data_IF_940389360520
#
_entry.id   IF_940389360520
#
_cell.length_a   1.000
_cell.length_b   1.000
_cell.length_c   1.000
_cell.angle_alpha   90.00
_cell.angle_beta   90.00
_cell.angle_gamma   90.00
#
_symmetry.space_group_name_H-M   'P 1'
#
loop_
_entity.id
_entity.type
_entity.pdbx_description
1 polymer ?
#
# COMPACT_ATOMS: atom_id res chain seq x y z
N UNK A 1 -7.54 19.24 -5.79
CA UNK A 1 -7.57 19.36 -4.42
C UNK A 1 -6.43 19.79 -3.48
N UNK A 2 -6.75 20.78 -2.28
CA UNK A 2 -6.08 21.51 -1.49
C UNK A 2 -4.98 20.46 -0.91
N UNK A 3 -4.32 20.81 -0.87
CA UNK A 3 -3.24 19.71 0.55
C UNK A 3 -3.63 20.56 1.40
N UNK A 4 -3.73 19.62 2.45
CA UNK A 4 -3.70 19.87 3.84
C UNK A 4 -4.86 20.08 4.76
N UNK A 5 -6.67 19.97 3.74
CA UNK A 5 -7.48 19.55 4.06
C UNK A 5 -7.82 18.06 4.46
N UNK A 6 -7.41 16.99 4.42
CA UNK A 6 -7.54 15.54 4.85
C UNK A 6 -6.16 15.14 5.20
N UNK A 7 -5.56 14.59 6.21
CA UNK A 7 -4.73 13.95 6.52
C UNK A 7 -4.88 12.44 5.62
N UNK A 8 -5.73 12.15 5.68
CA UNK A 8 -6.45 10.45 5.11
C UNK A 8 -6.04 11.15 3.77
N UNK A 9 -6.73 11.77 3.17
CA UNK A 9 -6.69 12.19 1.58
C UNK A 9 -5.74 12.68 0.83
N UNK A 10 -4.35 13.44 1.87
CA UNK A 10 -3.67 13.74 1.24
C UNK A 10 -2.14 12.60 1.33
N UNK A 11 -2.38 11.45 2.49
CA UNK A 11 -1.70 10.13 2.37
C UNK A 11 -2.51 9.39 1.43
N UNK A 12 -3.37 9.01 1.27
CA UNK A 12 -4.02 8.37 0.21
C UNK A 12 -3.70 8.70 -1.43
N UNK A 13 -3.41 9.68 -1.71
CA UNK A 13 -2.52 10.48 -2.72
C UNK A 13 -1.41 9.95 -2.95
N UNK A 14 -0.80 9.58 -1.91
CA UNK A 14 1.00 9.01 -1.92
C UNK A 14 1.01 7.74 -2.34
N UNK A 15 0.13 6.73 -2.22
CA UNK A 15 -0.09 5.70 -2.25
C UNK A 15 0.25 4.97 -3.87
N UNK A 16 1.33 4.24 -4.46
CA UNK A 16 1.66 3.68 -5.62
C UNK A 16 1.71 5.22 -6.63
N UNK A 17 2.08 5.81 -5.42
CA UNK A 17 2.86 7.54 -6.53
C UNK A 17 4.57 7.36 -6.67
N UNK A 18 4.82 6.92 -7.82
CA UNK A 18 6.52 6.72 -8.29
C UNK A 18 7.15 7.77 -7.69
N UNK A 19 6.52 9.21 -7.47
CA UNK A 19 7.36 10.71 -7.74
C UNK A 19 7.36 10.46 -5.97
N UNK A 20 7.05 9.89 -4.94
CA UNK A 20 6.65 10.49 -3.42
C UNK A 20 7.42 8.82 -2.96
N UNK A 21 8.23 8.30 -3.90
CA UNK A 21 8.32 6.65 -3.33
C UNK A 21 10.05 6.35 -3.34
N UNK A 22 9.87 5.69 -2.35
CA UNK A 22 11.55 5.12 -1.96
C UNK A 22 12.07 3.63 -2.10
N UNK A 23 10.69 3.08 -2.21
CA UNK A 23 10.59 1.71 -1.80
C UNK A 23 9.59 0.80 -3.30
N UNK A 24 10.38 0.25 -4.29
CA UNK A 24 9.18 -1.27 -4.94
C UNK A 24 9.09 -1.94 -4.33
N UNK A 25 8.04 -2.67 -4.49
CA UNK A 25 7.24 -3.50 -3.65
C UNK A 25 6.89 -4.70 -5.14
N UNK A 26 7.36 -5.44 -5.68
CA UNK A 26 6.97 -6.62 -6.39
C UNK A 26 5.90 -7.56 -6.37
N UNK A 27 4.50 -8.10 -6.48
CA UNK A 27 3.88 -8.89 -6.36
C UNK A 27 3.90 -9.72 -7.17
N UNK A 28 2.68 -10.66 -6.79
CA UNK A 28 3.15 -12.14 -7.59
C UNK A 28 2.71 -12.09 -8.81
N UNK A 29 2.08 -11.56 -9.24
CA UNK A 29 0.99 -10.53 -11.03
C UNK A 29 2.24 -10.25 -11.83
N UNK A 30 3.84 -10.22 -11.21
CA UNK A 30 4.68 -9.29 -11.66
C UNK A 30 4.67 -7.89 -11.59
N UNK A 31 3.72 -7.55 -10.80
CA UNK A 31 3.53 -5.95 -11.02
C UNK A 31 3.90 -5.19 -10.00
N UNK A 32 4.56 -4.16 -9.88
CA UNK A 32 5.42 -2.99 -9.07
C UNK A 32 4.70 -2.13 -8.89
N UNK A 33 4.84 -1.74 -7.16
CA UNK A 33 3.70 -0.65 -6.97
C UNK A 33 4.78 0.06 -6.02
N UNK A 34 4.21 1.33 -5.97
CA UNK A 34 5.72 2.36 -5.18
C UNK A 34 4.99 2.27 -3.65
N UNK A 35 6.03 2.63 -3.02
CA UNK A 35 5.83 2.69 -1.27
C UNK A 35 6.80 3.90 -0.85
N UNK A 36 6.70 4.46 0.22
CA UNK A 36 7.19 5.19 1.04
C UNK A 36 7.38 4.36 2.28
N UNK A 37 8.62 4.11 2.33
CA UNK A 37 9.77 3.11 3.21
C UNK A 37 9.19 3.69 4.80
N UNK A 38 9.74 5.11 4.79
CA UNK A 38 8.95 5.73 6.50
C UNK A 38 7.54 5.08 6.66
N UNK A 39 7.06 5.71 5.84
CA UNK A 39 5.14 4.96 6.32
C UNK A 39 5.07 3.54 7.22
N UNK A 40 5.43 2.88 5.89
CA UNK A 40 5.53 1.16 6.02
C UNK A 40 6.61 0.63 7.19
N UNK A 41 7.49 1.13 7.49
CA UNK A 41 8.17 0.94 8.46
C UNK A 41 7.24 1.54 10.07
N UNK A 42 7.09 2.25 9.84
CA UNK A 42 5.82 3.00 11.30
C UNK A 42 4.89 2.26 11.55
N UNK A 43 4.48 1.26 10.37
CA UNK A 43 3.18 0.69 10.50
C UNK A 43 3.41 -1.16 10.46
N UNK A 44 4.53 -1.50 10.40
CA UNK A 44 5.11 -2.62 10.18
C UNK A 44 6.27 -3.03 10.72
N UNK A 45 6.47 -4.29 10.77
CA UNK A 45 8.20 -4.72 11.29
C UNK A 45 8.71 -4.78 9.78
N UNK A 46 10.17 -4.01 9.92
CA UNK A 46 10.87 -3.32 8.89
C UNK A 46 11.56 -4.29 8.22
N UNK A 47 11.62 -3.90 6.84
CA UNK A 47 12.94 -4.86 5.76
C UNK A 47 13.61 -3.36 5.41
N UNK A 48 15.30 -2.84 5.48
CA UNK A 48 16.24 -2.47 5.03
C UNK A 48 16.19 -2.21 3.55
N UNK A 49 15.35 -2.78 2.89
CA UNK A 49 15.71 -3.22 1.45
C UNK A 49 15.22 -1.87 0.47
N UNK A 50 15.08 -1.58 -0.85
CA UNK A 50 15.05 -1.09 -1.46
C UNK A 50 14.02 -1.17 -2.15
N UNK A 51 13.94 -2.48 -2.36
CA UNK A 51 12.76 -3.56 -3.22
C UNK A 51 12.36 -5.20 -2.44
N UNK A 52 11.27 -4.93 -2.10
CA UNK A 52 10.63 -6.40 -1.25
C UNK A 52 9.93 -7.26 -2.31
N UNK A 53 9.94 -7.97 -2.30
CA UNK A 53 8.74 -9.48 -3.17
C UNK A 53 8.29 -10.09 -2.34
N UNK A 54 6.51 -9.70 -2.52
CA UNK A 54 5.63 -10.47 -2.18
C UNK A 54 4.78 -11.73 -3.01
N UNK A 55 5.47 -12.93 -2.74
CA UNK A 55 5.06 -13.74 -3.90
C UNK A 55 3.90 -14.27 -3.41
N UNK A 56 2.86 -13.91 -2.52
CA UNK A 56 1.90 -14.67 -2.43
C UNK A 56 0.42 -13.77 -2.44
N UNK A 57 0.57 -12.57 -2.60
CA UNK A 57 -0.40 -11.09 -2.87
C UNK A 57 -0.16 -11.38 -4.08
N UNK A 58 -0.89 -10.58 -5.07
CA UNK A 58 -1.31 -9.71 -6.22
C UNK A 58 -1.51 -8.43 -6.16
N UNK A 59 -0.98 -7.81 -6.95
CA UNK A 59 -0.52 -6.08 -6.54
C UNK A 59 -2.20 -5.41 -6.26
N UNK A 60 -3.02 -6.02 -6.85
CA UNK A 60 -4.41 -5.33 -6.10
C UNK A 60 -4.92 -5.83 -4.69
N UNK A 61 -4.97 -6.64 -4.23
CA UNK A 61 -4.66 -7.07 -2.53
C UNK A 61 -3.90 -5.98 -1.86
N UNK A 62 -2.30 -5.76 -2.67
CA UNK A 62 -1.97 -5.47 -1.96
C UNK A 62 -1.88 -3.30 -2.09
N UNK A 63 -2.52 -3.04 -3.06
CA UNK A 63 -2.78 -1.61 -3.27
C UNK A 63 -4.02 -1.43 -1.83
N UNK A 64 -4.68 -2.65 -1.65
CA UNK A 64 -5.60 -2.21 -0.85
C UNK A 64 -4.90 -2.84 1.06
N UNK A 65 -3.75 -3.03 1.11
CA UNK A 65 -3.26 -3.36 2.11
C UNK A 65 -2.33 -1.80 2.26
N UNK A 66 -1.66 -1.51 1.42
CA UNK A 66 -1.11 -0.09 1.31
C UNK A 66 -2.04 0.93 1.42
N UNK A 67 -3.17 0.93 1.06
CA UNK A 67 -4.27 1.94 1.93
C UNK A 67 -4.55 2.24 3.42
N UNK A 68 -4.42 0.66 3.75
CA UNK A 68 -4.69 0.74 5.42
C UNK A 68 -3.51 1.03 6.23
N UNK A 69 -2.65 0.66 5.49
CA UNK A 69 -1.11 1.10 6.04
C UNK A 69 -0.89 2.83 6.09
N UNK A 70 -1.43 3.51 4.59
CA UNK A 70 -1.31 4.60 4.88
C UNK A 70 -2.34 5.65 5.27
N UNK A 71 -3.69 5.20 5.39
CA UNK A 71 -4.82 6.02 5.88
C UNK A 71 -5.63 5.37 7.48
N UNK A 72 -5.05 4.65 7.58
CA UNK A 72 -5.49 3.61 9.10
C UNK A 72 -6.97 3.23 8.37
N UNK A 73 -7.71 3.24 7.19
CA UNK A 73 -8.87 2.74 6.67
C UNK A 73 -8.47 2.55 5.32
N UNK A 74 -9.84 1.30 5.37
CA UNK A 74 -10.21 0.79 3.53
C UNK A 74 -11.49 1.17 3.37
N UNK A 75 -11.36 1.43 1.88
CA UNK A 75 -12.72 2.13 1.61
C UNK A 75 -13.57 0.72 1.10
N UNK A 76 -14.74 0.89 1.83
CA UNK A 76 -15.70 -0.38 1.67
C UNK A 76 -15.97 -0.88 0.28
N UNK A 77 -16.03 0.05 -0.96
CA UNK A 77 -15.51 -0.24 -2.34
C UNK A 77 -14.75 -1.22 -2.78
N UNK A 78 -13.31 -0.97 -1.76
CA UNK A 78 -12.62 -1.64 -2.43
C UNK A 78 -12.38 -3.15 -1.62
N UNK A 79 -13.26 -3.37 -0.98
CA UNK A 79 -13.44 -4.63 -0.10
C UNK A 79 -14.68 -5.92 -0.79
N UNK A 80 -13.59 -6.83 -1.65
CA UNK A 80 -14.71 -7.64 -2.13
C UNK A 80 -14.79 -8.85 -1.47
N UNK A 81 -15.91 -9.83 -1.08
CA UNK A 81 -15.82 -11.06 -0.38
C UNK A 81 -14.50 -12.17 -0.69
N UNK A 82 -13.83 -11.89 -2.34
CA UNK A 82 -12.68 -12.64 -2.88
C UNK A 82 -11.78 -12.19 -2.27
N UNK A 83 -11.37 -10.69 -2.42
CA UNK A 83 -10.26 -10.13 -1.76
C UNK A 83 -10.01 -10.05 -0.04
N UNK A 84 -10.61 -10.13 0.76
CA UNK A 84 -11.28 -10.11 2.37
C UNK A 84 -10.66 -11.17 2.96
N UNK A 85 -10.56 -12.40 2.23
CA UNK A 85 -10.30 -13.83 2.60
C UNK A 85 -8.83 -13.68 2.64
N UNK A 86 -8.18 -12.90 1.39
CA UNK A 86 -6.55 -12.87 1.36
C UNK A 86 -5.91 -11.88 2.12
N UNK A 87 -6.80 -10.72 2.37
CA UNK A 87 -6.32 -9.63 3.32
C UNK A 87 -6.05 -9.92 4.48
N UNK A 88 -6.95 -10.87 4.87
CA UNK A 88 -6.80 -11.21 6.16
C UNK A 88 -5.85 -12.54 6.77
N UNK A 89 -5.43 -13.77 5.61
CA UNK A 89 -4.70 -15.06 5.64
C UNK A 89 -3.40 -14.51 5.56
#
# INVERSE_FOLDING_TARGET
MTRGYSLEQDLRFLINNPKYSDIEILCEDEKKLYGCRVILAARSEKSYETQIFFPKINSTEMEIVLEYIYTGSVKEESLTKDNIIETFY
#
